data_IF_471340926381
#
_entry.id   IF_471340926381
#
_cell.length_a   1.000
_cell.length_b   1.000
_cell.length_c   1.000
_cell.angle_alpha   90.00
_cell.angle_beta   90.00
_cell.angle_gamma   90.00
#
_symmetry.space_group_name_H-M   'P 1'
#
loop_
_entity.id
_entity.type
_entity.pdbx_description
1 polymer ?
#
# COMPACT_ATOMS: atom_id res chain seq x y z
N UNK A 1 -27.01 0.63 9.33
CA UNK A 1 -25.43 1.34 8.66
C UNK A 1 -24.54 0.00 8.75
N UNK A 2 -23.73 0.42 7.85
CA UNK A 2 -22.53 -0.42 7.54
C UNK A 2 -21.22 -0.22 8.31
N UNK A 3 -20.80 -1.39 8.83
CA UNK A 3 -20.14 -1.27 10.06
C UNK A 3 -18.40 -0.96 9.77
N UNK A 4 -18.44 -1.28 8.14
CA UNK A 4 -16.91 -0.49 7.91
C UNK A 4 -17.16 1.24 8.06
N UNK A 5 -18.10 1.85 8.01
CA UNK A 5 -18.10 3.51 7.57
C UNK A 5 -17.72 4.04 8.41
N UNK A 6 -17.51 3.54 9.91
CA UNK A 6 -17.55 4.26 11.14
C UNK A 6 -15.73 3.97 11.48
N UNK A 7 -15.37 3.59 10.45
CA UNK A 7 -13.48 3.56 10.65
C UNK A 7 -13.10 3.91 9.69
N UNK A 8 -13.16 3.93 8.45
CA UNK A 8 -12.52 4.63 7.44
C UNK A 8 -13.56 5.03 6.12
N UNK A 9 -12.64 5.75 5.29
CA UNK A 9 -13.51 6.19 4.04
C UNK A 9 -13.88 4.52 3.07
N UNK A 10 -15.27 5.33 2.16
CA UNK A 10 -15.01 4.25 1.05
C UNK A 10 -13.65 4.04 -0.10
N UNK A 11 -12.75 4.50 -0.43
CA UNK A 11 -11.67 4.24 -0.89
C UNK A 11 -10.37 3.41 0.12
N UNK A 12 -10.71 3.24 1.12
CA UNK A 12 -10.04 2.68 2.35
C UNK A 12 -10.95 0.92 1.88
N UNK A 13 -11.87 1.05 2.04
CA UNK A 13 -13.04 0.22 2.03
C UNK A 13 -12.36 -0.91 1.02
N UNK A 14 -12.49 0.29 -0.32
CA UNK A 14 -12.33 -0.21 -1.64
C UNK A 14 -10.85 -1.57 -1.65
N UNK A 15 -9.64 -0.60 -0.99
CA UNK A 15 -8.52 -1.05 -1.16
C UNK A 15 -8.28 -2.60 -0.03
N UNK A 16 -9.27 -2.41 1.18
CA UNK A 16 -8.83 -4.14 1.92
C UNK A 16 -9.82 -5.02 1.15
N UNK A 17 -11.14 -5.31 0.67
CA UNK A 17 -11.34 -5.96 -0.73
C UNK A 17 -11.24 -6.51 -1.58
N UNK A 18 -10.22 -5.31 -2.25
CA UNK A 18 -9.67 -5.79 -3.24
C UNK A 18 -8.02 -6.83 -2.98
N UNK A 19 -7.67 -6.25 -1.95
CA UNK A 19 -6.60 -7.12 -1.47
C UNK A 19 -6.93 -8.31 -1.05
N UNK A 20 -8.28 -8.69 -0.41
CA UNK A 20 -9.01 -10.15 0.24
C UNK A 20 -9.43 -10.46 -0.93
N UNK A 21 -9.88 -10.00 -2.04
CA UNK A 21 -10.22 -10.83 -3.40
C UNK A 21 -8.95 -11.58 -4.29
N UNK A 22 -8.10 -10.37 -4.10
CA UNK A 22 -6.92 -10.73 -4.90
C UNK A 22 -5.79 -12.27 -3.73
N UNK A 23 -5.94 -12.01 -2.70
CA UNK A 23 -5.86 -13.59 -2.33
C UNK A 23 -6.21 -14.64 -2.61
N UNK A 24 -7.23 -14.42 -2.74
CA UNK A 24 -8.36 -15.56 -3.03
C UNK A 24 -8.40 -16.04 -4.96
N UNK A 25 -7.74 -15.36 -5.75
CA UNK A 25 -7.65 -15.77 -7.16
C UNK A 25 -6.05 -17.15 -7.01
N UNK A 26 -6.54 -17.80 -7.92
CA UNK A 26 -5.65 -18.75 -8.58
C UNK A 26 -3.67 -18.02 -8.52
N UNK A 27 -3.19 -18.45 -8.47
CA UNK A 27 -1.62 -18.57 -8.46
C UNK A 27 -1.56 -17.84 -9.85
N UNK A 28 -1.55 -18.08 -11.06
CA UNK A 28 -1.50 -17.79 -12.17
C UNK A 28 -1.59 -16.33 -12.59
N UNK A 29 -2.85 -15.82 -11.63
CA UNK A 29 -3.62 -14.74 -11.84
C UNK A 29 -2.95 -13.42 -10.86
N UNK A 30 -2.48 -14.07 -9.64
CA UNK A 30 -1.69 -13.56 -8.30
C UNK A 30 -0.81 -12.52 -8.57
N UNK A 31 0.29 -12.68 -9.26
CA UNK A 31 1.55 -12.01 -10.22
C UNK A 31 1.05 -10.83 -10.39
N UNK A 32 0.11 -10.79 -11.58
CA UNK A 32 -0.43 -9.46 -11.92
C UNK A 32 -1.16 -8.62 -11.35
N UNK A 33 -1.96 -8.96 -10.24
CA UNK A 33 -2.61 -8.46 -9.29
C UNK A 33 -1.93 -7.64 -7.92
N UNK A 34 -1.05 -8.56 -7.99
CA UNK A 34 0.12 -7.80 -6.81
C UNK A 34 1.52 -7.04 -7.12
N UNK A 35 1.35 -6.69 -8.73
CA UNK A 35 1.96 -5.29 -9.34
C UNK A 35 1.42 -4.60 -9.43
N UNK A 36 -0.14 -4.69 -9.98
CA UNK A 36 -0.93 -3.50 -9.51
C UNK A 36 -0.85 -2.92 -8.15
N UNK A 37 -0.98 -3.61 -6.78
CA UNK A 37 -1.32 -3.37 -5.76
C UNK A 37 -0.08 -2.69 -4.78
N UNK A 38 1.57 -2.58 -5.55
CA UNK A 38 2.33 -1.50 -5.28
C UNK A 38 2.31 -0.45 -5.16
N UNK A 39 2.10 0.66 -4.74
CA UNK A 39 2.14 1.58 -4.58
C UNK A 39 3.80 2.46 -3.48
N UNK A 40 4.73 3.29 -4.56
CA UNK A 40 5.38 3.77 -4.06
C UNK A 40 5.44 5.20 -3.97
N UNK A 41 4.51 5.98 -2.89
CA UNK A 41 3.72 7.41 -3.31
C UNK A 41 4.72 7.56 -1.96
N UNK A 42 5.13 9.14 -2.47
CA UNK A 42 6.06 9.64 -0.79
C UNK A 42 5.02 11.44 -0.79
N UNK A 43 4.32 12.18 0.17
CA UNK A 43 3.76 13.44 0.13
C UNK A 43 4.80 13.93 1.11
N UNK A 44 4.42 15.27 1.16
CA UNK A 44 5.58 16.34 2.06
C UNK A 44 4.10 17.41 2.55
N UNK A 45 4.09 17.82 3.64
CA UNK A 45 3.32 17.85 3.87
C UNK A 45 3.53 20.22 3.70
N UNK A 46 3.59 20.96 3.09
CA UNK A 46 3.58 22.22 3.11
C UNK A 46 2.74 23.56 4.10
N UNK A 47 3.35 23.90 5.56
CA UNK A 47 3.06 25.16 5.82
C UNK A 47 3.39 26.08 6.24
N UNK A 48 2.88 27.23 5.78
CA UNK A 48 3.12 28.78 5.44
C UNK A 48 4.72 28.50 4.86
N UNK A 49 4.60 28.18 4.04
CA UNK A 49 6.15 28.29 3.18
C UNK A 49 6.85 27.47 2.64
N UNK A 50 7.36 26.35 3.85
CA UNK A 50 7.91 25.60 4.43
C UNK A 50 7.69 24.46 3.89
N UNK A 51 8.85 24.20 3.19
CA UNK A 51 8.62 22.19 3.33
C UNK A 51 8.78 21.66 4.35
N UNK A 52 7.49 20.42 4.76
CA UNK A 52 8.07 19.94 6.21
C UNK A 52 8.44 18.33 6.28
N UNK A 53 8.57 17.29 6.61
CA UNK A 53 9.20 15.93 6.15
C UNK A 53 8.28 15.16 5.47
N UNK A 54 9.46 14.89 4.42
CA UNK A 54 8.62 13.66 3.59
C UNK A 54 8.49 12.38 4.08
N UNK A 55 7.27 11.71 4.17
CA UNK A 55 6.74 11.00 4.49
C UNK A 55 5.85 9.76 3.68
N UNK A 56 6.37 8.67 3.51
CA UNK A 56 6.31 7.79 3.00
C UNK A 56 4.91 7.18 2.94
N UNK A 57 3.61 7.21 2.21
CA UNK A 57 2.34 6.95 2.18
C UNK A 57 2.01 5.28 2.52
N UNK A 58 3.01 4.40 1.80
CA UNK A 58 2.87 3.30 3.34
C UNK A 58 4.91 3.23 2.86
N UNK A 59 5.02 2.63 4.26
CA UNK A 59 6.16 2.07 4.28
C UNK A 59 7.15 1.03 3.11
N UNK A 60 8.19 1.35 2.64
CA UNK A 60 8.77 0.64 1.39
C UNK A 60 9.20 -0.42 2.89
N UNK A 61 9.19 -1.90 2.55
CA UNK A 61 9.89 -2.89 3.19
C UNK A 61 10.99 -2.52 2.42
N UNK A 62 12.33 -2.33 3.62
CA UNK A 62 13.84 -1.63 3.72
C UNK A 62 13.87 -3.58 2.53
N UNK A 63 14.21 -3.54 1.59
CA UNK A 63 15.54 -4.23 1.11
C UNK A 63 16.51 -4.38 2.04
N UNK A 64 16.02 -5.51 2.80
CA UNK A 64 17.74 -5.64 3.76
C UNK A 64 18.69 -6.09 3.00
N UNK A 65 19.64 -6.14 2.75
CA UNK A 65 20.73 -6.15 1.87
C UNK A 65 21.59 -7.98 2.43
N UNK A 66 20.83 -8.12 3.18
CA UNK A 66 21.59 -9.13 4.22
C UNK A 66 20.84 -10.66 2.67
N UNK A 67 19.35 -10.22 2.39
CA UNK A 67 18.83 -11.45 1.69
C UNK A 67 19.50 -11.94 0.28
N UNK A 68 19.83 -10.96 0.07
CA UNK A 68 20.39 -10.91 -1.65
C UNK A 68 21.95 -11.69 -1.85
N UNK A 69 22.33 -12.15 -0.55
CA UNK A 69 23.70 -12.52 -0.41
C UNK A 69 24.08 -13.91 -0.36
N UNK A 70 22.85 -15.10 -1.06
CA UNK A 70 23.08 -16.71 -1.16
C UNK A 70 22.45 -16.85 -2.48
N UNK A 71 22.96 -17.13 -3.33
CA UNK A 71 23.03 -18.11 -4.24
C UNK A 71 23.77 -17.88 -5.33
#
# INVERSE_FOLDING_TARGET
MSAWRAHFGFNKYLTITARATQRALKEEFKGKAETRAKTNLRYQTWEAGKAGEQTWVKAQEEIDPSKSATS
#
